data_IF_280607530722
#
_entry.id   IF_280607530722
#
_cell.length_a   1.000
_cell.length_b   1.000
_cell.length_c   1.000
_cell.angle_alpha   90.00
_cell.angle_beta   90.00
_cell.angle_gamma   90.00
#
_symmetry.space_group_name_H-M   'P 1'
#
loop_
_entity.id
_entity.type
_entity.pdbx_description
1 polymer ?
#
# COMPACT_ATOMS: atom_id res chain seq x y z
N UNK A 1 -29.31 -56.90 11.32
CA UNK A 1 -30.01 -56.22 9.77
C UNK A 1 -29.57 -55.32 9.57
N UNK A 2 -28.81 -54.68 8.37
CA UNK A 2 -28.24 -53.72 7.36
C UNK A 2 -27.34 -53.11 7.67
N UNK A 3 -26.22 -54.13 7.49
CA UNK A 3 -24.76 -53.70 6.92
C UNK A 3 -25.01 -52.77 6.05
N UNK A 4 -24.08 -51.74 5.87
CA UNK A 4 -24.23 -50.42 5.37
C UNK A 4 -22.38 -50.51 4.27
N UNK A 5 -22.48 -50.80 3.10
CA UNK A 5 -21.17 -50.81 2.82
C UNK A 5 -20.01 -49.74 2.16
N UNK A 6 -19.13 -49.27 2.77
CA UNK A 6 -18.31 -48.82 2.43
C UNK A 6 -17.88 -48.94 0.78
N UNK A 7 -17.64 -48.15 0.04
CA UNK A 7 -16.83 -48.65 -1.68
C UNK A 7 -15.36 -48.48 -1.14
N UNK A 8 -14.44 -49.22 -1.82
CA UNK A 8 -13.43 -49.65 -1.88
C UNK A 8 -12.61 -48.64 -3.07
N UNK A 9 -11.37 -48.14 -2.97
CA UNK A 9 -10.50 -47.77 -3.78
C UNK A 9 -9.98 -49.03 -4.74
N UNK A 10 -10.66 -48.29 -6.06
CA UNK A 10 -9.49 -49.76 -6.86
C UNK A 10 -8.21 -48.98 -8.15
N UNK A 11 -7.41 -48.39 -7.99
CA UNK A 11 -6.30 -48.06 -8.60
C UNK A 11 -6.05 -49.37 -9.52
N UNK A 12 -6.53 -48.34 -11.12
CA UNK A 12 -5.66 -49.20 -12.42
C UNK A 12 -4.83 -48.36 -13.10
N UNK A 13 -3.55 -48.69 -13.17
CA UNK A 13 -2.64 -47.96 -13.68
C UNK A 13 -2.21 -49.01 -14.87
N UNK A 14 -2.74 -48.28 -16.42
CA UNK A 14 -1.82 -48.54 -17.81
C UNK A 14 -1.21 -47.50 -18.16
N UNK A 15 -0.44 -47.47 -18.44
CA UNK A 15 0.69 -46.95 -19.18
C UNK A 15 0.28 -46.86 -20.72
N UNK A 16 -0.24 -45.75 -21.21
CA UNK A 16 0.75 -45.76 -22.75
C UNK A 16 0.93 -44.12 -22.99
N UNK A 17 2.01 -43.66 -23.50
CA UNK A 17 2.50 -42.60 -23.69
C UNK A 17 1.44 -41.75 -25.11
N UNK A 18 1.36 -40.51 -25.28
CA UNK A 18 0.88 -39.25 -26.09
C UNK A 18 0.94 -39.41 -27.55
N UNK A 19 -0.54 -39.06 -27.97
CA UNK A 19 -0.66 -38.53 -29.45
C UNK A 19 -0.78 -36.97 -29.56
N UNK A 20 -1.03 -36.09 -30.18
CA UNK A 20 -1.04 -34.79 -30.14
C UNK A 20 -2.45 -34.71 -31.33
N UNK A 21 -3.65 -33.87 -30.85
CA UNK A 21 -4.80 -32.96 -31.50
C UNK A 21 -5.84 -32.41 -30.85
N UNK A 22 -5.36 -31.34 -30.63
CA UNK A 22 -6.76 -30.63 -29.78
C UNK A 22 -7.28 -29.22 -31.12
N UNK A 23 -8.25 -29.43 -31.49
CA UNK A 23 -8.77 -28.52 -32.52
C UNK A 23 -9.39 -27.36 -31.79
N UNK A 24 -8.62 -26.46 -31.62
CA UNK A 24 -9.72 -25.04 -31.02
C UNK A 24 -10.08 -24.03 -32.20
N UNK A 25 -11.67 -23.70 -31.60
CA UNK A 25 -12.25 -23.03 -32.38
C UNK A 25 -12.13 -21.62 -31.77
N UNK A 26 -11.43 -20.98 -32.72
CA UNK A 26 -10.77 -19.54 -32.48
C UNK A 26 -11.70 -18.43 -32.03
N UNK A 27 -11.78 -17.98 -31.13
CA UNK A 27 -11.54 -16.49 -30.75
C UNK A 27 -10.70 -15.59 -31.17
N UNK A 28 -11.20 -14.93 -32.00
CA UNK A 28 -10.02 -14.06 -32.61
C UNK A 28 -8.97 -12.89 -31.74
N UNK A 29 -7.86 -13.23 -31.02
CA UNK A 29 -7.13 -12.19 -30.29
C UNK A 29 -6.24 -11.60 -31.23
N UNK A 30 -6.87 -10.14 -30.90
CA UNK A 30 -6.52 -8.76 -31.51
C UNK A 30 -4.37 -9.33 -31.56
N UNK A 31 -4.23 -9.49 -32.88
CA UNK A 31 -2.62 -9.87 -33.26
C UNK A 31 -1.42 -8.98 -32.34
N UNK A 32 -1.00 -9.62 -31.35
CA UNK A 32 -0.02 -9.08 -30.61
C UNK A 32 0.92 -9.04 -31.28
N UNK A 33 1.61 -8.18 -32.01
CA UNK A 33 2.98 -8.12 -33.15
C UNK A 33 4.37 -8.83 -32.54
N UNK A 34 5.21 -8.99 -32.89
CA UNK A 34 6.54 -9.87 -32.02
C UNK A 34 6.89 -9.09 -31.08
N UNK A 35 6.95 -9.69 -29.80
CA UNK A 35 7.60 -8.85 -28.09
C UNK A 35 9.38 -9.21 -28.75
N UNK A 36 9.55 -8.09 -29.52
CA UNK A 36 11.06 -7.63 -29.36
C UNK A 36 11.85 -7.22 -28.10
N UNK A 37 12.57 -7.69 -27.67
CA UNK A 37 13.48 -7.09 -26.44
C UNK A 37 12.53 -6.82 -25.20
N UNK A 38 12.34 -7.37 -24.43
CA UNK A 38 11.40 -6.21 -23.15
C UNK A 38 12.84 -5.95 -22.69
N UNK A 39 12.62 -5.01 -22.15
CA UNK A 39 13.00 -3.53 -21.01
C UNK A 39 13.58 -4.16 -20.18
N UNK A 40 15.62 -4.51 -20.10
CA UNK A 40 15.82 -4.88 -19.00
C UNK A 40 15.43 -4.24 -17.36
N UNK A 41 15.26 -3.16 -17.50
CA UNK A 41 14.60 -2.20 -16.22
C UNK A 41 13.45 -3.22 -15.76
N UNK A 42 12.21 -3.52 -16.01
CA UNK A 42 11.33 -4.57 -15.86
C UNK A 42 11.62 -5.90 -15.36
N UNK A 43 12.52 -6.26 -15.79
CA UNK A 43 12.71 -8.10 -15.44
C UNK A 43 13.45 -7.86 -14.43
N UNK A 44 13.32 -6.84 -13.24
CA UNK A 44 13.69 -7.17 -12.33
C UNK A 44 13.24 -7.78 -11.73
N UNK A 45 14.09 -8.89 -10.35
CA UNK A 45 13.06 -9.28 -9.20
C UNK A 45 12.70 -8.41 -8.27
N UNK A 46 11.72 -8.73 -7.76
CA UNK A 46 11.10 -7.60 -6.46
C UNK A 46 11.53 -8.38 -5.25
N UNK A 47 12.30 -7.54 -4.49
CA UNK A 47 12.54 -7.95 -3.11
C UNK A 47 11.43 -8.07 -1.91
N UNK A 48 11.19 -8.90 -0.93
CA UNK A 48 10.62 -8.22 -0.16
C UNK A 48 10.58 -7.12 0.56
N UNK A 49 11.86 -7.33 0.78
CA UNK A 49 12.35 -5.59 1.54
C UNK A 49 11.50 -4.33 1.26
N UNK A 50 11.41 -4.43 -0.24
CA UNK A 50 11.39 -3.39 -0.67
C UNK A 50 9.76 -3.06 -0.90
N UNK A 51 9.02 -3.17 0.26
CA UNK A 51 7.20 -3.33 0.38
C UNK A 51 7.21 -3.06 1.95
N UNK A 52 6.06 -2.23 1.86
CA UNK A 52 5.45 -1.06 2.58
C UNK A 52 5.39 -2.00 4.02
N UNK A 53 4.82 -3.54 3.90
CA UNK A 53 4.70 -4.55 5.08
C UNK A 53 5.89 -5.02 6.19
N UNK A 54 7.23 -5.15 5.16
CA UNK A 54 8.11 -5.71 5.76
C UNK A 54 8.95 -4.22 6.18
N UNK A 55 8.84 -3.20 5.62
CA UNK A 55 9.39 -1.99 6.29
C UNK A 55 8.86 -1.45 7.63
N UNK A 56 7.64 -1.62 7.66
CA UNK A 56 6.88 -1.25 8.94
C UNK A 56 7.07 -2.42 9.74
N UNK A 57 7.54 -3.88 9.97
CA UNK A 57 7.66 -4.25 10.60
C UNK A 57 8.72 -4.19 10.93
N UNK A 58 9.73 -3.80 10.33
CA UNK A 58 11.46 -3.87 10.73
C UNK A 58 11.61 -2.51 11.34
N UNK A 59 10.99 -1.73 11.05
CA UNK A 59 11.11 0.18 11.80
C UNK A 59 10.03 -0.10 13.15
N UNK A 60 9.22 -1.01 12.99
CA UNK A 60 8.67 -0.84 14.46
C UNK A 60 9.36 -1.61 15.43
N UNK A 61 10.34 -2.65 15.31
CA UNK A 61 11.14 -3.67 16.16
C UNK A 61 12.11 -2.66 16.70
N UNK A 62 12.99 -1.73 15.31
CA UNK A 62 14.15 -1.16 15.92
C UNK A 62 13.49 0.36 16.65
N UNK A 63 12.15 0.73 16.78
CA UNK A 63 12.01 1.50 16.84
C UNK A 63 12.09 1.53 18.84
N UNK A 64 11.05 0.22 19.00
CA UNK A 64 11.13 -0.30 20.05
C UNK A 64 12.11 -0.78 20.88
N UNK A 65 13.43 -0.33 20.65
CA UNK A 65 14.63 -0.48 21.24
C UNK A 65 15.23 1.34 21.85
N UNK A 66 14.37 2.14 21.13
CA UNK A 66 14.79 3.45 21.52
C UNK A 66 14.19 3.47 22.80
N UNK A 67 14.49 4.41 24.24
CA UNK A 67 14.37 4.38 25.03
C UNK A 67 12.97 5.41 25.49
N UNK A 68 12.13 5.01 26.01
CA UNK A 68 11.01 5.46 26.24
C UNK A 68 10.23 5.22 25.07
N UNK A 69 10.65 4.98 23.99
CA UNK A 69 9.63 4.23 22.57
C UNK A 69 8.49 3.27 22.93
N UNK A 70 8.30 2.51 23.70
CA UNK A 70 7.40 0.93 24.12
C UNK A 70 6.24 1.41 24.44
N UNK A 71 5.78 3.05 25.47
CA UNK A 71 4.45 3.00 25.62
C UNK A 71 3.76 3.52 24.51
N UNK A 72 4.44 3.96 23.95
CA UNK A 72 3.64 4.93 22.53
C UNK A 72 3.47 3.71 21.39
N UNK A 73 4.04 2.54 21.54
CA UNK A 73 3.78 1.55 20.42
C UNK A 73 2.41 0.83 20.63
N UNK A 74 2.68 0.44 22.03
CA UNK A 74 1.32 -0.39 23.00
C UNK A 74 0.47 0.70 22.45
N UNK A 75 0.46 2.12 22.85
CA UNK A 75 -0.94 3.01 22.66
C UNK A 75 -0.88 2.86 20.96
N UNK A 76 -0.13 2.91 20.25
CA UNK A 76 -0.43 3.22 18.38
C UNK A 76 -0.90 1.58 18.41
N UNK A 77 -0.74 0.86 18.32
CA UNK A 77 -1.02 -1.15 18.04
C UNK A 77 -2.49 -0.98 18.76
N UNK A 78 -2.77 -0.26 20.13
CA UNK A 78 -4.59 -0.01 20.55
C UNK A 78 -5.38 0.54 19.59
N UNK A 79 -4.93 1.78 19.10
CA UNK A 79 -5.12 2.84 17.76
C UNK A 79 -5.66 1.99 16.83
N UNK A 80 -4.69 1.35 16.53
CA UNK A 80 -4.73 0.43 14.76
C UNK A 80 -5.42 -0.77 14.81
N UNK A 81 -5.67 -1.19 16.17
CA UNK A 81 -6.99 -2.20 16.74
C UNK A 81 -8.32 -1.47 16.18
N UNK A 82 -8.41 -0.74 16.97
CA UNK A 82 -9.80 0.11 16.74
C UNK A 82 -10.00 0.61 15.11
N UNK A 83 -9.18 0.73 14.44
CA UNK A 83 -8.81 0.98 13.05
C UNK A 83 -9.14 0.22 12.40
N UNK A 84 -8.65 -1.47 12.80
CA UNK A 84 -8.92 -2.96 11.95
C UNK A 84 -10.51 -2.87 12.63
N UNK A 85 -11.19 -2.75 13.79
CA UNK A 85 -12.64 -3.19 13.80
C UNK A 85 -12.88 -1.99 13.14
N UNK A 86 -13.53 -1.04 13.40
CA UNK A 86 -14.20 -0.09 12.62
C UNK A 86 -14.08 -0.30 11.12
N UNK A 87 -13.13 -0.68 10.31
CA UNK A 87 -13.31 -1.01 9.05
C UNK A 87 -14.03 -2.31 8.34
N UNK A 88 -13.98 -3.32 9.59
CA UNK A 88 -14.04 -4.81 9.31
C UNK A 88 -16.06 -4.58 9.77
N UNK A 89 -16.14 -4.24 10.72
CA UNK A 89 -17.91 -2.92 10.98
C UNK A 89 -18.17 -2.45 9.96
N UNK A 90 -17.77 -1.50 9.43
CA UNK A 90 -18.16 -0.59 7.91
C UNK A 90 -18.68 -1.52 7.06
N UNK A 91 -17.23 -2.39 6.48
CA UNK A 91 -17.36 -3.76 5.34
C UNK A 91 -18.58 -4.73 5.54
N UNK A 92 -18.59 -4.89 7.14
CA UNK A 92 -19.97 -5.98 6.90
C UNK A 92 -21.40 -5.56 6.77
N UNK A 93 -21.51 -3.95 7.47
CA UNK A 93 -22.51 -2.62 7.51
C UNK A 93 -22.53 -3.15 5.80
N UNK A 94 -21.94 -3.18 5.05
CA UNK A 94 -21.83 -2.73 3.37
C UNK A 94 -22.39 -3.80 2.87
N UNK A 95 -22.31 -5.09 3.04
CA UNK A 95 -22.57 -6.50 2.70
C UNK A 95 -23.87 -6.99 2.97
N UNK A 96 -24.76 -6.10 4.01
CA UNK A 96 -26.00 -6.38 4.39
C UNK A 96 -26.88 -5.51 3.64
N UNK A 97 -26.04 -4.41 2.64
CA UNK A 97 -27.43 -3.74 2.15
C UNK A 97 -27.67 -4.34 0.75
N UNK A 98 -28.98 -4.99 0.37
CA UNK A 98 -29.74 -5.29 -0.49
C UNK A 98 -29.25 -4.53 -2.12
N UNK A 99 -29.05 -4.98 -3.13
CA UNK A 99 -28.34 -4.94 -4.50
C UNK A 99 -29.57 -4.46 -4.55
N UNK A 100 -29.41 -2.96 -4.75
CA UNK A 100 -30.39 -1.74 -4.96
C UNK A 100 -30.61 -0.05 -5.13
N UNK A 101 -29.97 0.39 -4.15
CA UNK A 101 -29.19 1.95 -4.26
C UNK A 101 -28.25 2.39 -4.76
N UNK A 102 -28.53 3.17 -4.96
CA UNK A 102 -27.51 4.07 -6.26
C UNK A 102 -26.32 4.08 -4.90
N UNK A 103 -24.64 4.33 -5.26
CA UNK A 103 -23.66 4.56 -4.30
C UNK A 103 -23.78 6.46 -3.72
N UNK A 104 -24.82 7.13 -3.50
CA UNK A 104 -25.14 8.68 -3.05
C UNK A 104 -25.26 8.15 -1.46
N UNK A 105 -24.45 8.55 -0.77
CA UNK A 105 -24.72 9.20 1.26
C UNK A 105 -24.75 8.47 1.63
N UNK A 106 -23.47 7.53 2.02
CA UNK A 106 -23.57 7.83 3.68
C UNK A 106 -22.55 8.43 3.99
N UNK A 107 -22.54 9.94 4.32
CA UNK A 107 -22.15 10.40 5.21
C UNK A 107 -22.11 10.19 6.70
N UNK A 108 -21.44 9.58 6.88
CA UNK A 108 -21.50 9.37 8.74
C UNK A 108 -20.88 10.04 9.16
N UNK A 109 -21.78 11.54 9.33
CA UNK A 109 -20.78 12.31 10.46
C UNK A 109 -20.46 11.79 11.69
N UNK A 110 -19.72 11.01 11.61
CA UNK A 110 -19.00 10.83 13.60
C UNK A 110 -17.28 11.47 13.49
N UNK A 111 -17.32 12.57 13.65
CA UNK A 111 -17.31 13.17 14.85
C UNK A 111 -16.07 12.86 15.73
N UNK A 112 -15.18 12.98 15.33
CA UNK A 112 -14.07 13.34 16.41
C UNK A 112 -14.12 14.07 16.97
N UNK A 113 -14.91 13.86 18.47
CA UNK A 113 -14.85 15.29 19.32
C UNK A 113 -13.72 15.54 19.51
N UNK A 114 -13.51 16.97 18.82
CA UNK A 114 -12.77 17.68 19.29
C UNK A 114 -12.59 18.95 18.24
N UNK A 115 -13.47 19.66 18.46
CA UNK A 115 -14.45 21.49 18.27
C UNK A 115 -13.91 21.61 16.47
N UNK A 116 -15.61 22.15 16.02
CA UNK A 116 -15.43 23.42 15.90
C UNK A 116 -17.01 23.95 16.08
N UNK A 117 -17.52 24.72 16.27
CA UNK A 117 -18.47 26.13 16.38
C UNK A 117 -17.86 27.16 15.27
N UNK A 118 -18.90 26.66 14.14
CA UNK A 118 -19.32 28.11 13.02
C UNK A 118 -20.36 28.02 12.76
N UNK A 119 -21.48 28.81 12.75
CA UNK A 119 -22.44 29.38 12.13
C UNK A 119 -21.98 30.26 11.62
N UNK A 120 -21.85 30.24 9.95
CA UNK A 120 -22.73 31.68 9.19
C UNK A 120 -22.65 31.32 8.00
N UNK A 121 -23.64 31.84 6.86
CA UNK A 121 -24.29 32.46 5.91
C UNK A 121 -23.46 31.87 4.51
N UNK A 122 -24.66 31.86 3.81
CA UNK A 122 -24.63 31.56 2.39
C UNK A 122 -23.89 31.83 1.24
N UNK A 123 -23.62 30.91 0.30
CA UNK A 123 -23.79 31.15 -0.87
C UNK A 123 -24.31 30.40 -1.72
N UNK A 124 -25.22 30.28 -2.73
CA UNK A 124 -25.85 29.22 -3.73
C UNK A 124 -24.47 28.91 -4.40
N UNK A 125 -24.58 27.18 -5.16
CA UNK A 125 -24.30 27.34 -6.42
C UNK A 125 -23.69 25.98 -7.42
N UNK A 126 -24.81 25.32 -7.40
CA UNK A 126 -24.68 23.60 -8.78
C UNK A 126 -23.97 22.79 -8.06
N UNK A 127 -24.44 21.18 -8.54
CA UNK A 127 -23.95 20.48 -8.16
C UNK A 127 -22.71 20.05 -9.11
N UNK A 128 -21.26 19.42 -8.70
CA UNK A 128 -20.87 19.22 -8.97
C UNK A 128 -20.46 17.68 -9.62
N UNK A 129 -20.02 17.26 -10.50
CA UNK A 129 -20.12 16.03 -10.84
C UNK A 129 -18.66 15.45 -9.89
N UNK A 130 -18.72 14.10 -10.23
CA UNK A 130 -17.26 13.17 -9.97
C UNK A 130 -16.58 13.68 -8.45
N UNK A 131 -17.35 13.24 -7.30
CA UNK A 131 -15.68 12.94 -6.37
C UNK A 131 -16.10 11.51 -6.14
N UNK A 132 -14.78 10.97 -6.49
CA UNK A 132 -14.51 9.92 -6.10
C UNK A 132 -14.74 8.81 -4.70
N UNK A 133 -15.52 7.66 -4.84
CA UNK A 133 -15.97 7.32 -3.65
C UNK A 133 -14.53 7.09 -2.71
N UNK A 134 -14.61 7.76 -1.68
CA UNK A 134 -13.98 7.74 -0.47
C UNK A 134 -14.90 6.13 0.45
N UNK A 135 -13.55 5.36 -0.35
CA UNK A 135 -14.32 3.66 0.70
C UNK A 135 -13.74 4.42 1.73
N UNK A 136 -14.55 3.66 2.91
CA UNK A 136 -14.13 3.86 4.36
C UNK A 136 -13.28 3.01 4.72
N UNK A 137 -11.82 3.45 4.21
CA UNK A 137 -11.01 2.87 4.67
C UNK A 137 -9.92 3.39 6.16
N UNK A 138 -9.81 2.56 7.20
CA UNK A 138 -9.25 3.20 8.50
C UNK A 138 -7.72 2.71 8.70
N UNK A 139 -7.61 1.39 7.52
CA UNK A 139 -6.47 1.18 7.94
C UNK A 139 -5.71 0.81 6.73
N UNK A 140 -4.19 0.53 6.41
CA UNK A 140 -3.35 0.36 5.17
C UNK A 140 -3.37 -0.97 4.68
N UNK A 141 -4.45 -1.79 5.14
CA UNK A 141 -4.85 -2.80 4.09
C UNK A 141 -6.25 -3.01 3.64
N UNK A 142 -6.42 -3.43 3.12
CA UNK A 142 -7.23 -4.45 2.03
C UNK A 142 -8.42 -5.37 2.75
N UNK A 143 -9.36 -5.08 2.93
CA UNK A 143 -10.58 -5.87 3.41
C UNK A 143 -9.75 -6.03 5.06
N UNK A 144 -10.48 -7.54 5.84
CA UNK A 144 -10.39 -7.22 6.78
C UNK A 144 -9.14 -8.22 7.13
N UNK A 145 -8.75 -7.87 8.58
CA UNK A 145 -7.75 -8.78 9.09
C UNK A 145 -8.28 -10.05 9.10
N UNK A 146 -7.13 -10.86 9.20
CA UNK A 146 -7.46 -12.63 10.02
C UNK A 146 -7.75 -12.17 11.05
N UNK A 147 -8.55 -13.55 11.76
CA UNK A 147 -9.14 -13.77 12.84
C UNK A 147 -7.90 -13.71 14.13
N UNK A 148 -6.53 -14.12 13.71
CA UNK A 148 -5.40 -13.85 14.70
C UNK A 148 -4.53 -13.24 14.84
N UNK A 149 -5.14 -12.06 14.04
CA UNK A 149 -4.14 -10.73 14.10
C UNK A 149 -5.47 -9.47 14.33
N UNK A 150 -4.94 -8.76 15.50
CA UNK A 150 -5.78 -7.51 15.59
C UNK A 150 -5.38 -6.18 14.87
N UNK A 151 -4.18 -6.17 14.32
CA UNK A 151 -4.04 -4.43 13.84
C UNK A 151 -2.47 -5.09 12.59
N UNK A 152 -2.82 -4.26 11.18
CA UNK A 152 -1.74 -4.34 10.44
C UNK A 152 -0.42 -3.53 10.77
N UNK A 153 1.16 -3.94 10.60
CA UNK A 153 1.65 -3.28 11.13
C UNK A 153 2.01 -1.31 10.67
N UNK A 154 1.46 -1.27 9.23
CA UNK A 154 1.28 -0.10 8.54
C UNK A 154 0.52 0.70 9.10
N UNK A 155 -1.03 0.59 9.40
CA UNK A 155 -1.42 1.19 10.43
C UNK A 155 -1.17 1.61 11.47
N UNK A 156 -0.47 0.56 12.45
CA UNK A 156 0.35 0.64 13.48
C UNK A 156 1.49 1.91 13.39
N UNK A 157 2.23 1.57 13.09
CA UNK A 157 3.47 2.76 12.26
C UNK A 157 2.52 3.86 11.98
N UNK A 158 1.89 4.07 11.25
CA UNK A 158 1.00 5.52 11.12
C UNK A 158 0.68 6.24 12.45
N UNK A 159 -0.57 5.30 12.91
CA UNK A 159 -0.54 5.84 14.70
C UNK A 159 0.52 6.09 15.54
N UNK A 160 1.40 5.33 15.34
CA UNK A 160 2.88 5.86 16.29
C UNK A 160 2.84 7.09 15.71
N UNK A 161 3.33 7.70 14.81
CA UNK A 161 3.85 8.83 14.08
C UNK A 161 2.91 10.01 14.38
N UNK A 162 1.73 9.37 14.23
CA UNK A 162 0.18 10.62 14.50
C UNK A 162 0.68 11.00 16.17
N UNK A 163 1.08 10.54 16.87
CA UNK A 163 1.14 10.78 17.95
C UNK A 163 2.10 11.93 18.31
N UNK A 164 3.19 11.80 17.31
CA UNK A 164 3.69 13.28 17.09
C UNK A 164 5.04 12.73 18.12
N UNK A 165 5.09 12.62 19.57
CA UNK A 165 6.11 12.37 20.73
C UNK A 165 6.91 11.54 20.13
N UNK A 166 6.73 10.26 19.51
CA UNK A 166 7.94 9.16 18.77
C UNK A 166 9.01 9.93 17.82
N UNK A 167 8.63 11.14 17.04
CA UNK A 167 9.42 11.42 16.44
C UNK A 167 10.46 11.83 17.19
N UNK A 168 10.22 12.58 18.34
CA UNK A 168 10.94 13.67 19.10
C UNK A 168 11.85 12.82 20.10
N UNK A 169 11.61 11.75 20.38
CA UNK A 169 12.15 10.55 21.02
C UNK A 169 13.09 9.86 19.75
N UNK A 170 12.86 9.92 18.73
CA UNK A 170 13.57 9.62 17.32
C UNK A 170 14.80 10.72 17.37
N UNK A 171 14.74 12.00 17.06
CA UNK A 171 15.67 13.21 17.06
C UNK A 171 16.62 13.02 18.52
N UNK A 172 15.69 13.07 20.39
CA UNK A 172 16.21 12.87 20.99
C UNK A 172 17.42 11.54 21.61
N UNK A 173 17.21 10.98 20.91
CA UNK A 173 18.21 9.72 21.05
C UNK A 173 19.48 9.92 19.77
N UNK A 174 19.46 11.10 18.94
CA UNK A 174 20.47 11.22 18.06
C UNK A 174 21.18 12.26 18.41
N UNK A 175 20.70 13.28 19.15
CA UNK A 175 21.20 14.93 19.53
C UNK A 175 20.68 15.29 20.99
N UNK A 176 21.38 14.28 21.63
CA UNK A 176 20.43 14.48 23.37
C UNK A 176 21.46 15.98 23.89
N UNK A 177 21.75 16.88 22.99
CA UNK A 177 22.21 17.85 23.51
C UNK A 177 21.27 18.89 23.15
N UNK A 178 20.12 18.51 22.35
CA UNK A 178 19.25 19.43 21.37
C UNK A 178 17.76 19.25 21.81
N UNK A 179 17.88 18.20 23.31
CA UNK A 179 16.35 17.59 23.29
C UNK A 179 15.09 18.09 23.33
N UNK A 180 14.59 17.69 22.67
CA UNK A 180 12.81 18.24 22.06
C UNK A 180 12.22 18.38 23.40
N UNK A 181 11.40 18.93 24.60
CA UNK A 181 10.28 18.70 25.33
C UNK A 181 9.77 17.94 25.34
N UNK A 182 9.30 16.61 26.03
CA UNK A 182 8.01 15.88 25.92
C UNK A 182 7.07 16.59 26.29
N UNK A 183 5.90 16.54 25.89
CA UNK A 183 4.60 17.09 26.35
C UNK A 183 3.56 15.56 26.01
N UNK A 184 2.96 15.39 26.98
CA UNK A 184 2.32 13.81 27.17
C UNK A 184 1.09 14.60 26.99
N UNK A 185 -0.29 14.18 25.72
CA UNK A 185 -1.12 14.89 25.49
C UNK A 185 -1.76 13.76 24.20
N UNK A 186 -2.96 13.65 24.25
CA UNK A 186 -3.74 13.14 23.28
C UNK A 186 -4.33 13.96 21.81
N UNK A 187 -4.58 15.02 22.33
CA UNK A 187 -5.13 16.26 21.78
C UNK A 187 -4.48 16.32 20.44
N UNK A 188 -5.00 16.59 19.32
CA UNK A 188 -4.59 16.66 17.92
C UNK A 188 -4.05 18.10 17.39
N UNK A 189 -3.88 18.69 18.61
CA UNK A 189 -3.19 20.18 18.80
C UNK A 189 -1.54 19.65 19.10
N UNK A 190 -1.50 19.13 20.42
CA UNK A 190 -0.54 18.49 20.65
C UNK A 190 0.45 17.44 20.27
N UNK A 191 -0.46 17.28 19.55
CA UNK A 191 0.13 16.14 18.32
C UNK A 191 0.93 16.67 17.13
N UNK A 192 0.20 17.57 17.08
CA UNK A 192 0.72 18.45 15.51
C UNK A 192 1.90 19.25 16.08
N UNK A 193 2.10 19.91 17.48
CA UNK A 193 2.64 21.14 17.67
C UNK A 193 4.32 19.72 17.96
N UNK A 194 4.32 18.73 18.76
CA UNK A 194 5.23 17.70 18.79
C UNK A 194 6.11 16.94 17.68
N UNK A 195 4.85 17.05 16.13
CA UNK A 195 5.64 16.67 15.10
C UNK A 195 6.51 17.95 14.40
N UNK A 196 5.69 19.22 14.54
CA UNK A 196 6.06 20.61 14.50
C UNK A 196 7.82 20.74 14.88
N UNK A 197 8.02 20.80 16.16
CA UNK A 197 8.97 20.45 17.08
C UNK A 197 9.97 19.42 16.30
N UNK A 198 9.96 18.29 16.03
CA UNK A 198 10.49 17.76 15.45
C UNK A 198 11.03 18.40 14.18
N UNK A 199 9.89 18.47 13.37
CA UNK A 199 10.87 19.00 11.73
C UNK A 199 11.48 20.44 12.01
N UNK A 200 11.39 21.38 13.23
CA UNK A 200 12.03 22.26 13.23
C UNK A 200 13.37 21.70 13.63
N UNK A 201 13.53 21.42 14.48
CA UNK A 201 14.85 20.41 15.62
C UNK A 201 15.57 19.90 14.62
N UNK A 202 15.05 18.73 13.30
CA UNK A 202 15.63 18.16 12.86
C UNK A 202 16.48 19.25 11.63
N UNK A 203 15.78 20.45 10.94
CA UNK A 203 16.36 21.05 10.11
C UNK A 203 17.22 22.27 10.59
N UNK A 204 17.56 22.60 11.86
CA UNK A 204 17.75 23.07 12.53
C UNK A 204 19.59 22.62 12.99
N UNK A 205 19.67 21.23 13.27
CA UNK A 205 20.48 20.47 13.82
C UNK A 205 20.91 19.41 13.01
N UNK A 206 20.39 18.92 12.21
CA UNK A 206 20.95 17.56 11.41
C UNK A 206 20.88 18.52 9.77
N UNK A 207 21.67 18.32 9.17
CA UNK A 207 22.10 18.90 7.43
C UNK A 207 21.30 18.18 6.70
N UNK A 208 20.35 17.97 6.82
CA UNK A 208 19.01 17.08 5.96
C UNK A 208 18.66 18.23 5.24
N UNK A 209 18.28 17.51 3.59
CA UNK A 209 18.01 18.23 2.26
C UNK A 209 16.29 18.30 2.47
N UNK A 210 16.06 19.51 1.94
CA UNK A 210 14.37 19.58 2.15
C UNK A 210 13.20 19.10 1.39
N UNK A 211 13.74 18.34 0.16
CA UNK A 211 12.75 17.55 -0.59
C UNK A 211 12.86 16.25 0.34
N UNK A 212 13.79 15.82 0.88
CA UNK A 212 12.99 14.46 1.92
C UNK A 212 12.56 14.98 2.50
N UNK A 213 12.54 15.67 3.47
CA UNK A 213 11.77 16.05 4.36
C UNK A 213 10.23 15.74 4.70
N UNK A 214 9.38 15.22 5.09
CA UNK A 214 7.85 15.16 5.27
C UNK A 214 7.32 16.69 6.31
N UNK A 215 6.16 16.78 5.82
CA UNK A 215 5.93 17.45 6.40
C UNK A 215 4.41 16.88 7.50
N UNK A 216 3.66 18.35 8.28
CA UNK A 216 2.97 17.77 9.59
C UNK A 216 1.75 17.10 8.79
N UNK A 217 1.26 17.55 7.10
CA UNK A 217 0.03 17.01 6.25
C UNK A 217 0.28 15.80 5.96
N UNK A 218 1.72 15.40 5.66
CA UNK A 218 1.78 13.89 5.75
C UNK A 218 1.99 12.86 6.63
N UNK A 219 2.15 13.16 7.82
CA UNK A 219 1.68 12.66 9.24
C UNK A 219 0.28 12.07 9.45
N UNK A 220 -0.26 12.93 8.73
CA UNK A 220 -1.67 12.97 9.12
C UNK A 220 -2.57 12.44 7.87
N UNK A 221 -1.98 12.42 7.11
CA UNK A 221 -2.56 11.70 5.81
C UNK A 221 -2.57 10.36 5.66
N UNK A 222 -3.90 9.87 4.71
CA UNK A 222 -4.16 8.44 4.91
C UNK A 222 -3.49 7.59 3.46
N UNK A 223 -2.62 8.23 2.81
CA UNK A 223 -2.05 7.88 1.49
C UNK A 223 -0.60 7.67 1.78
N UNK A 224 -0.46 6.20 1.22
CA UNK A 224 0.30 5.00 1.40
C UNK A 224 1.66 5.75 1.19
N UNK A 225 1.31 6.33 -0.16
CA UNK A 225 2.72 7.37 -0.59
C UNK A 225 3.60 8.27 0.55
N UNK A 226 2.74 9.31 1.82
CA UNK A 226 2.90 10.17 2.60
C UNK A 226 3.36 9.55 3.84
N UNK A 227 3.29 8.07 3.91
CA UNK A 227 3.42 6.89 4.93
C UNK A 227 4.61 6.15 4.81
N UNK A 228 5.31 5.78 3.59
CA UNK A 228 6.30 5.36 2.82
C UNK A 228 7.21 6.44 3.08
N UNK A 229 7.13 7.74 2.44
CA UNK A 229 8.09 9.25 2.64
C UNK A 229 8.29 8.97 4.44
N UNK A 230 7.55 9.38 5.37
CA UNK A 230 8.30 9.17 6.44
C UNK A 230 9.03 8.37 7.14
N UNK A 231 8.53 6.54 6.52
CA UNK A 231 8.95 5.61 7.19
C UNK A 231 10.59 5.54 6.50
N UNK A 232 10.22 5.80 5.09
CA UNK A 232 11.96 5.76 4.26
C UNK A 232 12.97 6.99 4.96
N UNK A 233 12.43 8.10 5.23
CA UNK A 233 13.09 8.96 5.55
C UNK A 233 13.31 8.79 7.25
N UNK A 234 12.58 8.23 8.27
CA UNK A 234 13.12 8.06 9.33
C UNK A 234 13.66 6.63 9.28
N UNK A 235 13.93 5.53 8.72
CA UNK A 235 14.85 4.69 8.38
C UNK A 235 16.41 5.29 7.65
N UNK A 236 16.43 6.34 6.92
CA UNK A 236 17.42 6.99 6.33
C UNK A 236 18.04 7.51 7.54
N UNK A 237 17.62 8.33 8.40
CA UNK A 237 17.72 9.10 9.49
C UNK A 237 18.06 8.10 10.72
N UNK A 238 17.46 7.56 11.24
CA UNK A 238 18.48 5.90 12.38
C UNK A 238 19.31 5.16 11.10
N UNK A 239 19.62 5.19 10.30
CA UNK A 239 20.79 4.40 9.69
C UNK A 239 21.89 5.08 9.46
N UNK A 240 22.22 6.61 9.26
CA UNK A 240 23.22 7.56 9.49
C UNK A 240 23.48 8.10 10.79
N UNK A 241 22.87 7.88 11.06
CA UNK A 241 23.92 8.20 12.85
C UNK A 241 23.45 6.21 13.96
N UNK A 242 22.96 5.37 12.91
CA UNK A 242 23.86 3.68 13.80
C UNK A 242 22.75 3.57 15.01
N UNK A 243 21.82 4.15 14.78
CA UNK A 243 20.86 4.06 15.89
C UNK A 243 19.99 2.56 15.64
N UNK A 244 20.43 1.57 16.27
CA UNK A 244 19.16 0.34 16.83
C UNK A 244 19.24 -0.34 15.81
N UNK A 245 20.69 -0.52 15.11
CA UNK A 245 20.94 -1.41 13.81
C UNK A 245 21.43 -2.99 14.39
N UNK A 246 20.09 -3.75 13.70
CA UNK A 246 19.82 -4.78 14.38
C UNK A 246 19.84 -6.11 13.21
N UNK A 247 21.18 -6.17 12.92
CA UNK A 247 21.38 -7.20 11.29
C UNK A 247 20.40 -8.45 11.69
N UNK A 248 21.05 -8.84 12.74
CA UNK A 248 20.20 -10.58 13.00
C UNK A 248 18.53 -10.28 13.38
N UNK A 249 18.08 -8.92 13.74
CA UNK A 249 16.28 -9.20 13.42
C UNK A 249 16.02 -8.93 12.17
N UNK A 250 16.63 -8.12 11.81
CA UNK A 250 16.26 -8.13 10.14
C UNK A 250 15.96 -9.17 9.41
N UNK A 251 17.34 -9.88 9.13
CA UNK A 251 17.23 -11.83 8.44
C UNK A 251 16.29 -12.28 9.32
N UNK A 252 15.71 -12.45 10.25
CA UNK A 252 14.99 -13.11 10.47
C UNK A 252 13.70 -12.61 10.15
N UNK A 253 13.05 -11.77 10.24
CA UNK A 253 11.89 -11.18 9.76
C UNK A 253 11.78 -10.99 7.67
N UNK A 254 13.09 -10.78 7.27
CA UNK A 254 13.15 -11.51 5.62
C UNK A 254 12.67 -12.72 5.67
N UNK A 255 13.41 -13.42 6.00
CA UNK A 255 13.16 -14.88 6.34
C UNK A 255 11.22 -15.75 6.16
N UNK A 256 10.83 -14.64 7.58
CA UNK A 256 9.49 -15.14 8.25
C UNK A 256 8.57 -14.17 6.91
N UNK A 257 9.06 -13.57 6.08
CA UNK A 257 7.79 -12.56 5.20
C UNK A 257 8.62 -13.56 3.59
N UNK A 258 9.70 -14.07 3.29
CA UNK A 258 10.09 -14.45 2.30
C UNK A 258 9.08 -15.87 1.80
N UNK A 259 10.16 -16.83 3.43
CA UNK A 259 9.98 -18.51 3.58
C UNK A 259 8.22 -18.89 3.75
N UNK A 260 7.71 -18.17 2.68
CA UNK A 260 6.10 -18.80 2.62
C UNK A 260 6.27 -19.74 3.08
N UNK A 261 5.48 -20.70 4.43
CA UNK A 261 5.79 -22.51 4.33
C UNK A 261 4.92 -22.71 3.46
N UNK A 262 5.46 -23.65 2.53
CA UNK A 262 4.59 -24.33 1.34
C UNK A 262 4.09 -25.70 2.03
N UNK A 263 2.90 -25.44 2.28
CA UNK A 263 2.27 -26.47 2.88
C UNK A 263 1.21 -27.39 1.97
N UNK A 264 0.81 -27.19 0.69
CA UNK A 264 -0.49 -27.25 0.29
C UNK A 264 -0.26 -27.00 -1.02
N UNK A 265 -0.82 -27.26 -2.00
CA UNK A 265 -1.33 -26.41 -3.41
C UNK A 265 -1.90 -25.25 -3.30
N UNK A 266 -2.63 -24.81 -2.42
CA UNK A 266 -3.09 -23.79 -2.13
C UNK A 266 -2.43 -22.71 -1.81
N UNK A 267 -1.10 -23.02 -0.91
CA UNK A 267 0.00 -22.15 -0.33
C UNK A 267 0.46 -21.46 -1.33
N UNK A 268 0.70 -22.85 -2.40
CA UNK A 268 1.78 -22.48 -3.67
C UNK A 268 1.07 -21.29 -4.72
N UNK A 269 -0.10 -21.45 -4.85
CA UNK A 269 -0.86 -19.98 -5.61
C UNK A 269 -1.12 -18.73 -4.46
N UNK A 270 -1.20 -19.10 -3.27
CA UNK A 270 -1.23 -17.87 -2.52
C UNK A 270 0.40 -17.53 -2.44
N UNK A 271 1.39 -18.27 -2.29
CA UNK A 271 2.92 -17.38 -2.40
C UNK A 271 3.06 -16.81 -4.17
N UNK A 272 2.90 -17.19 -5.09
CA UNK A 272 2.90 -16.82 -6.48
C UNK A 272 2.28 -15.50 -6.38
N UNK A 273 0.72 -15.63 -5.96
CA UNK A 273 -0.26 -14.23 -6.14
C UNK A 273 0.22 -13.50 -5.29
N UNK A 274 1.45 -13.47 -4.20
CA UNK A 274 2.02 -12.12 -3.75
C UNK A 274 3.37 -11.89 -4.33
N UNK A 275 4.32 -13.04 -4.76
CA UNK A 275 5.22 -12.59 -5.00
C UNK A 275 4.84 -11.84 -6.81
N UNK A 276 3.90 -12.03 -7.51
CA UNK A 276 3.21 -11.46 -8.46
C UNK A 276 3.21 -10.40 -8.43
N UNK A 277 2.29 -9.70 -7.07
CA UNK A 277 1.58 -8.56 -6.73
C UNK A 277 3.11 -8.04 -6.65
N UNK A 278 3.72 -8.42 -5.45
CA UNK A 278 4.80 -7.55 -5.77
C UNK A 278 6.02 -6.72 -6.23
N UNK A 279 6.17 -7.83 -7.80
CA UNK A 279 6.74 -7.27 -8.85
C UNK A 279 6.00 -6.04 -9.59
N UNK A 280 4.17 -6.21 -9.69
CA UNK A 280 3.32 -5.58 -10.12
C UNK A 280 3.59 -4.15 -9.48
N UNK A 281 3.59 -3.97 -8.11
CA UNK A 281 3.67 -2.96 -7.46
C UNK A 281 5.44 -2.15 -7.89
N UNK A 282 6.21 -3.02 -8.13
CA UNK A 282 7.74 -2.34 -8.69
C UNK A 282 7.39 -2.02 -9.44
N UNK A 283 6.85 -2.25 -10.40
CA UNK A 283 7.01 -1.84 -12.14
C UNK A 283 5.84 -0.72 -11.96
N UNK A 284 4.53 -0.34 -11.46
CA UNK A 284 3.96 0.88 -11.31
C UNK A 284 4.83 1.74 -10.61
N UNK A 285 5.82 1.31 -9.80
CA UNK A 285 6.52 2.81 -8.88
C UNK A 285 7.54 2.59 -10.09
N UNK A 286 8.11 2.03 -10.75
CA UNK A 286 9.12 2.85 -11.98
C UNK A 286 8.06 2.99 -12.39
N UNK A 287 7.21 3.27 -12.92
CA UNK A 287 6.56 3.97 -13.81
C UNK A 287 5.85 5.15 -13.38
N UNK A 288 6.03 5.39 -12.25
CA UNK A 288 5.31 6.58 -11.60
C UNK A 288 7.00 7.37 -10.87
N UNK A 289 7.83 6.74 -11.38
CA UNK A 289 9.48 7.64 -11.09
C UNK A 289 9.51 8.09 -12.68
N UNK A 290 9.51 7.26 -14.05
CA UNK A 290 9.42 7.53 -15.22
C UNK A 290 8.31 8.99 -15.12
N UNK A 291 6.86 8.70 -15.00
CA UNK A 291 5.91 10.53 -15.29
C UNK A 291 6.40 11.14 -14.32
N UNK A 292 7.00 10.94 -13.29
CA UNK A 292 8.11 12.15 -12.76
C UNK A 292 9.13 12.73 -13.37
N UNK A 293 9.99 11.97 -13.62
CA UNK A 293 10.85 12.23 -14.61
C UNK A 293 10.55 13.18 -16.01
N UNK A 294 9.53 12.27 -16.84
CA UNK A 294 9.14 13.04 -17.59
C UNK A 294 8.51 14.95 -17.87
N UNK A 295 7.77 14.52 -16.46
CA UNK A 295 7.22 16.10 -15.45
C UNK A 295 8.58 17.20 -15.38
N UNK A 296 9.12 16.80 -14.47
CA UNK A 296 10.56 17.58 -14.06
C UNK A 296 11.31 17.96 -15.98
N UNK A 297 11.67 17.21 -16.42
CA UNK A 297 12.32 17.31 -18.09
C UNK A 297 11.59 18.75 -19.05
N UNK A 298 9.96 18.70 -18.57
CA UNK A 298 8.88 19.72 -19.44
C UNK A 298 8.83 19.34 -20.77
N UNK A 299 9.04 18.15 -21.22
CA UNK A 299 8.63 17.45 -22.53
C UNK A 299 7.32 16.95 -22.92
N UNK A 300 6.43 16.94 -21.55
CA UNK A 300 5.11 16.73 -21.89
C UNK A 300 4.24 17.95 -21.26
N UNK A 301 2.91 17.66 -21.92
CA UNK A 301 1.74 19.09 -20.85
C UNK A 301 1.47 17.93 -20.05
N UNK A 302 1.06 18.59 -18.86
CA UNK A 302 -0.19 18.55 -17.90
C UNK A 302 -0.64 17.45 -18.45
N UNK A 303 -1.62 17.55 -19.46
CA UNK A 303 -2.84 16.77 -19.99
C UNK A 303 -2.35 15.97 -20.62
N UNK A 304 -1.12 15.73 -21.26
CA UNK A 304 -0.07 14.48 -22.41
C UNK A 304 -0.35 13.74 -21.37
N UNK A 305 0.28 14.23 -19.96
CA UNK A 305 1.39 13.18 -19.00
C UNK A 305 -0.42 12.26 -17.81
N UNK A 306 -1.16 12.97 -17.90
CA UNK A 306 -2.78 12.90 -17.49
C UNK A 306 -3.43 11.60 -18.37
N UNK A 307 -3.43 11.73 -19.80
CA UNK A 307 -3.75 10.50 -20.95
C UNK A 307 -2.83 9.55 -20.72
N UNK A 308 -1.29 10.22 -20.54
CA UNK A 308 -0.81 8.50 -20.49
C UNK A 308 -0.55 8.31 -18.95
N UNK A 309 -1.03 8.51 -17.89
CA UNK A 309 -0.79 7.99 -16.50
C UNK A 309 -2.18 8.47 -15.45
N UNK A 310 -3.27 8.33 -16.15
CA UNK A 310 -4.56 8.50 -15.62
C UNK A 310 -4.48 8.22 -13.98
N UNK A 311 -4.95 8.58 -12.34
CA UNK A 311 -4.75 7.88 -11.78
C UNK A 311 -3.84 7.05 -11.36
N UNK A 312 -2.72 7.06 -11.07
CA UNK A 312 -1.24 6.33 -11.25
C UNK A 312 -1.46 6.22 -9.59
N UNK A 313 -1.67 7.39 -9.17
CA UNK A 313 -0.64 7.36 -7.43
C UNK A 313 -1.91 6.53 -6.96
N UNK A 314 -3.47 7.01 -7.51
CA UNK A 314 -4.70 5.74 -6.87
C UNK A 314 -4.24 4.60 -6.70
N UNK A 315 -4.21 4.09 -8.17
CA UNK A 315 -3.74 2.68 -8.39
C UNK A 315 -2.45 2.13 -7.71
N UNK A 316 -1.76 2.65 -7.39
CA UNK A 316 -0.44 1.87 -6.54
C UNK A 316 -1.07 2.28 -5.14
N UNK A 317 -1.35 2.91 -4.77
CA UNK A 317 -2.01 3.13 -3.92
C UNK A 317 -2.79 2.14 -3.14
N UNK A 318 -3.64 1.83 -4.17
CA UNK A 318 -4.63 0.76 -3.80
C UNK A 318 -3.81 -0.92 -3.61
N UNK A 319 -3.12 -1.23 -4.60
CA UNK A 319 -2.05 -2.16 -5.16
C UNK A 319 -1.35 -2.70 -3.83
N UNK A 320 -0.80 -1.04 -3.23
CA UNK A 320 0.01 -1.50 -1.85
C UNK A 320 -1.05 -1.74 -0.78
N UNK A 321 -2.07 -1.29 -0.35
CA UNK A 321 -2.82 -2.04 0.35
C UNK A 321 -3.25 -3.44 0.60
N UNK A 322 -3.95 -3.53 -0.81
CA UNK A 322 -3.88 -5.00 -1.34
C UNK A 322 -2.78 -5.98 -0.87
N UNK A 323 -1.51 -5.94 -1.92
CA UNK A 323 -0.66 -6.18 -1.14
C UNK A 323 -0.47 -6.83 0.65
N UNK A 324 -0.45 -5.52 1.43
CA UNK A 324 -0.28 -5.16 3.13
C UNK A 324 -1.59 -6.64 3.34
N UNK A 325 -2.79 -6.76 2.80
CA UNK A 325 -3.83 -7.18 2.84
C UNK A 325 -3.15 -8.52 2.59
N UNK A 326 -2.65 -9.08 1.69
CA UNK A 326 -1.85 -10.71 1.60
C UNK A 326 -1.34 -10.77 2.26
N UNK A 327 -0.15 -9.66 3.03
CA UNK A 327 1.21 -10.29 3.87
C UNK A 327 0.39 -10.30 5.21
N UNK A 328 -0.76 -9.67 5.49
CA UNK A 328 -1.17 -10.02 6.78
C UNK A 328 -1.52 -11.56 6.74
N UNK A 329 -2.04 -11.85 5.65
CA UNK A 329 -2.16 -13.55 5.98
C UNK A 329 -1.35 -14.87 6.04
N UNK A 330 0.29 -14.23 5.79
CA UNK A 330 1.30 -14.81 5.40
C UNK A 330 1.58 -16.61 6.14
N UNK A 331 1.55 -15.66 8.14
CA UNK A 331 1.57 -16.59 8.73
C UNK A 331 0.08 -16.96 9.50
N UNK A 332 -0.96 -16.84 8.76
CA UNK A 332 -2.07 -17.11 9.73
C UNK A 332 -2.23 -18.81 8.85
N UNK A 333 -2.56 -19.35 9.93
CA UNK A 333 -3.37 -21.25 9.75
C UNK A 333 -4.47 -20.79 8.63
N UNK A 334 -4.40 -21.60 7.48
CA UNK A 334 -5.60 -21.46 6.31
C UNK A 334 -6.87 -21.34 6.88
N UNK A 335 -7.15 -22.29 8.27
CA UNK A 335 -8.23 -22.18 8.60
C UNK A 335 -9.10 -21.13 8.98
N UNK A 336 -8.08 -19.63 9.13
CA UNK A 336 -8.01 -18.33 9.81
C UNK A 336 -8.11 -17.25 8.96
N UNK A 337 -7.28 -17.80 7.92
CA UNK A 337 -7.25 -16.94 6.58
C UNK A 337 -8.31 -16.01 5.87
N UNK A 338 -8.11 -14.94 5.71
CA UNK A 338 -9.60 -14.06 5.01
C UNK A 338 -9.53 -13.37 3.66
N UNK A 339 -7.99 -14.27 3.03
CA UNK A 339 -7.45 -14.03 1.15
C UNK A 339 -8.69 -13.26 0.97
N UNK A 340 -10.09 -13.65 0.87
CA UNK A 340 -11.40 -13.17 -0.29
C UNK A 340 -11.70 -12.42 0.50
N UNK A 341 -11.56 -11.61 1.42
CA UNK A 341 -12.22 -10.24 2.07
C UNK A 341 -11.31 -9.32 1.23
N UNK A 342 -10.21 -9.56 1.19
CA UNK A 342 -9.01 -8.73 0.03
C UNK A 342 -9.76 -8.45 -1.30
N UNK A 343 -9.92 -9.31 -1.65
CA UNK A 343 -10.72 -9.38 -3.08
C UNK A 343 -12.17 -8.71 -3.05
N UNK A 344 -12.88 -8.84 -2.13
CA UNK A 344 -14.45 -8.55 -2.02
C UNK A 344 -13.87 -7.05 -2.03
N UNK A 345 -13.25 -6.57 -0.88
CA UNK A 345 -13.04 -5.08 -0.87
C UNK A 345 -12.22 -4.65 -1.72
N UNK A 346 -11.60 -4.71 -2.72
CA UNK A 346 -11.43 -4.78 -3.87
C UNK A 346 -12.23 -4.45 -5.61
N UNK A 347 -13.07 -5.25 -5.27
CA UNK A 347 -13.97 -5.72 -5.94
C UNK A 347 -14.99 -4.42 -6.14
N UNK A 348 -15.19 -3.81 -4.76
CA UNK A 348 -16.64 -3.34 -4.55
C UNK A 348 -15.96 -1.64 -4.55
N UNK A 349 -14.88 -1.03 -5.14
CA UNK A 349 -14.55 0.06 -5.55
C UNK A 349 -12.96 0.46 -5.81
N UNK A 350 -12.11 -0.02 -5.45
CA UNK A 350 -10.58 -0.07 -5.93
C UNK A 350 -10.42 -0.47 -7.13
N UNK A 351 -11.14 -1.54 -7.85
CA UNK A 351 -10.39 -1.63 -9.37
C UNK A 351 -11.50 -0.95 -10.15
N UNK A 352 -12.26 -0.05 -10.08
CA UNK A 352 -12.84 0.76 -10.50
C UNK A 352 -11.89 2.32 -11.35
N UNK A 353 -10.71 2.24 -10.33
CA UNK A 353 -9.57 3.01 -10.76
C UNK A 353 -9.15 2.52 -11.99
N UNK A 354 -9.01 1.49 -12.25
CA UNK A 354 -8.70 1.35 -14.34
C UNK A 354 -9.71 1.23 -15.40
N UNK A 355 -11.00 2.23 -14.78
CA UNK A 355 -11.80 2.43 -15.87
C UNK A 355 -11.31 3.25 -17.10
N UNK A 356 -10.39 4.60 -16.39
CA UNK A 356 -10.11 5.46 -17.04
C UNK A 356 -8.79 4.97 -17.62
N UNK A 357 -8.02 3.75 -17.75
CA UNK A 357 -6.90 3.25 -18.14
C UNK A 357 -7.24 2.13 -19.26
N UNK A 358 -8.37 1.92 -18.98
CA UNK A 358 -8.87 1.13 -20.12
C UNK A 358 -9.92 1.62 -21.26
N UNK A 359 -10.44 2.80 -21.16
CA UNK A 359 -11.41 3.60 -22.03
C UNK A 359 -9.73 4.46 -22.57
N UNK A 360 -8.87 5.26 -21.80
CA UNK A 360 -7.25 5.81 -22.70
C UNK A 360 -6.68 5.79 -23.23
N UNK A 361 -7.04 3.69 -23.39
CA UNK A 361 -5.59 2.91 -24.02
C UNK A 361 -5.46 3.66 -25.85
N UNK A 362 -6.51 3.52 -26.63
CA UNK A 362 -5.94 4.25 -28.06
C UNK A 362 -5.55 5.44 -27.95
N UNK A 363 -5.72 6.55 -27.49
CA UNK A 363 -5.20 7.55 -27.06
C UNK A 363 -4.26 7.67 -26.72
N UNK A 364 -3.86 6.68 -25.75
CA UNK A 364 -1.97 6.78 -24.98
C UNK A 364 -1.57 5.89 -26.14
N UNK A 365 -1.90 5.12 -26.80
CA UNK A 365 -0.76 4.18 -27.99
C UNK A 365 -0.83 5.45 -28.55
N UNK A 366 -1.38 6.63 -29.54
CA UNK A 366 -1.49 7.27 -30.69
C UNK A 366 -0.81 8.44 -29.56
N UNK A 367 -0.42 8.78 -28.59
CA UNK A 367 0.60 9.74 -27.70
C UNK A 367 1.62 9.56 -27.70
N UNK A 368 2.07 8.15 -27.66
CA UNK A 368 3.54 7.26 -27.32
C UNK A 368 3.73 7.69 -28.90
N UNK A 369 3.42 6.93 -29.95
CA UNK A 369 4.15 7.00 -31.00
C UNK A 369 3.98 8.07 -32.05
N UNK A 370 3.17 9.47 -31.48
CA UNK A 370 3.89 10.56 -31.58
C UNK A 370 4.71 11.42 -30.86
N UNK A 371 4.94 11.08 -29.39
CA UNK A 371 5.53 11.76 -29.01
C UNK A 371 6.89 10.60 -28.70
N UNK A 372 7.51 9.25 -29.52
CA UNK A 372 8.66 8.29 -28.87
C UNK A 372 9.81 9.12 -28.95
N UNK A 373 10.06 10.10 -29.65
CA UNK A 373 11.21 10.55 -29.60
C UNK A 373 11.77 11.52 -28.43
N UNK A 374 10.67 12.51 -28.16
CA UNK A 374 10.43 13.53 -27.17
C UNK A 374 10.95 12.27 -25.71
N UNK A 375 9.82 10.73 -25.34
CA UNK A 375 9.76 9.86 -24.28
C UNK A 375 11.00 9.45 -24.11
N UNK A 376 11.87 9.45 -25.11
CA UNK A 376 13.08 8.31 -24.91
C UNK A 376 14.15 9.60 -24.92
N UNK A 377 14.25 10.79 -25.07
CA UNK A 377 15.20 11.60 -24.82
C UNK A 377 14.83 11.84 -23.40
N UNK A 378 14.08 12.21 -22.83
CA UNK A 378 13.61 12.50 -21.47
C UNK A 378 13.56 11.65 -20.66
N UNK A 379 13.82 10.71 -20.74
CA UNK A 379 14.03 9.09 -19.41
C UNK A 379 14.85 7.89 -20.42
N UNK A 380 15.75 7.84 -19.32
CA UNK A 380 16.42 6.35 -19.88
C UNK A 380 15.48 5.14 -18.81
N UNK A 381 14.84 5.32 -18.14
CA UNK A 381 14.16 4.49 -17.11
C UNK A 381 13.47 3.26 -17.65
N UNK A 382 12.66 3.92 -18.71
CA UNK A 382 12.00 2.61 -19.80
C UNK A 382 11.73 3.24 -20.98
N UNK A 383 12.37 2.50 -22.07
CA UNK A 383 11.90 2.15 -23.16
C UNK A 383 10.77 2.33 -23.52
N UNK A 384 9.71 3.30 -24.05
CA UNK A 384 8.72 3.97 -24.24
C UNK A 384 8.51 3.02 -25.48
N UNK A 385 9.20 1.94 -26.08
CA UNK A 385 8.65 1.65 -27.67
C UNK A 385 9.65 2.14 -28.67
N UNK A 386 9.49 1.60 -29.42
CA UNK A 386 10.11 2.33 -31.29
C UNK A 386 9.12 2.91 -31.95
#
# INVERSE_FOLDING_TARGET
MDNFSHPQFRSVSSASNPSLSSSSTNISRVASGPIMALNMSMNKTSSVEDHMFYKCKVLIKRLASIKGMPPYIVLAQSAAERCAEQQALALSQQLQQPDGGSPAAFRSSMGSGGFSIYSDNSTSSFPNVTAPSTNNIFTFTAGVLPASLSSDPATQLWKLFQQGVPLCLIFNAIKPEHAIPIQDGDELRVCKKAVYDFVVAVKTHLTIDDESMFTISNVFSDNTHDLLKIINFVSTLLDSYNISRQDESQDKITSEIADLKITDDRSKVFKELIQTERKYISDLELLLKYRNELQAADVLSSEQLHVLFPNLSDVIDFHRRLLCGFECNIDVPTKYQRIGSVFIHASNGPFRAYEPWTIGQIGAIELINRESANLKKASSLIDPGI
#
